data_IF_800738179504
#
_entry.id   IF_800738179504
#
_cell.length_a   1.000
_cell.length_b   1.000
_cell.length_c   1.000
_cell.angle_alpha   90.00
_cell.angle_beta   90.00
_cell.angle_gamma   90.00
#
_symmetry.space_group_name_H-M   'P 1'
#
loop_
_entity.id
_entity.type
_entity.pdbx_description
1 polymer ?
#
# COMPACT_ATOMS: atom_id res chain seq x y z
N UNK A 1 -28.66 4.19 -5.90
CA UNK A 1 -27.72 5.23 -6.70
C UNK A 1 -26.76 5.92 -5.95
N UNK A 2 -25.43 5.18 -5.26
CA UNK A 2 -24.64 6.14 -4.44
C UNK A 2 -23.90 7.12 -5.57
N UNK A 3 -23.79 8.09 -5.96
CA UNK A 3 -23.35 8.85 -6.77
C UNK A 3 -21.43 8.71 -6.29
N UNK A 4 -20.79 8.44 -7.66
CA UNK A 4 -19.18 8.66 -7.56
C UNK A 4 -19.14 10.20 -6.59
N UNK A 5 -18.19 10.08 -5.55
CA UNK A 5 -17.04 10.78 -5.03
C UNK A 5 -16.37 11.39 -5.96
N UNK A 6 -16.57 13.09 -6.22
CA UNK A 6 -15.29 13.50 -6.66
C UNK A 6 -13.87 13.59 -6.01
N UNK A 7 -13.15 13.57 -7.07
CA UNK A 7 -11.39 13.30 -6.79
C UNK A 7 -11.19 14.06 -5.58
N UNK A 8 -11.49 15.33 -5.38
CA UNK A 8 -11.45 16.41 -4.58
C UNK A 8 -11.44 15.56 -3.15
N UNK A 9 -12.59 15.21 -2.98
CA UNK A 9 -13.66 14.57 -1.82
C UNK A 9 -12.84 13.50 -1.00
N UNK A 10 -11.85 12.88 -1.78
CA UNK A 10 -10.64 11.88 -0.81
C UNK A 10 -9.36 12.91 -0.84
N UNK A 11 -8.47 12.12 0.75
CA UNK A 11 -7.50 12.68 1.12
C UNK A 11 -6.72 12.44 -0.29
N UNK A 12 -5.60 13.45 -0.53
CA UNK A 12 -4.61 12.75 -1.64
C UNK A 12 -3.35 11.90 -1.42
N UNK A 13 -3.07 11.57 0.28
CA UNK A 13 -2.54 10.71 0.67
C UNK A 13 -3.28 9.89 1.83
N UNK A 14 -3.93 8.74 1.78
CA UNK A 14 -4.29 7.63 2.99
C UNK A 14 -3.64 6.32 3.17
N UNK A 15 -3.15 6.05 4.42
CA UNK A 15 -2.42 5.26 4.71
C UNK A 15 -3.30 4.18 5.54
N UNK A 16 -3.78 2.93 5.11
CA UNK A 16 -4.57 2.22 5.30
C UNK A 16 -3.57 0.85 6.23
N UNK A 17 -3.28 0.71 8.02
CA UNK A 17 -2.43 -0.12 7.97
C UNK A 17 -3.78 -1.20 8.79
N UNK A 18 -2.96 -2.18 9.14
CA UNK A 18 -4.06 -3.59 9.75
C UNK A 18 -2.83 -4.75 10.09
N UNK A 19 -3.31 -6.06 10.85
CA UNK A 19 -2.75 -7.10 10.56
C UNK A 19 -2.89 -7.77 9.23
N UNK A 20 -2.57 -9.22 9.35
CA UNK A 20 -2.20 -9.63 8.33
C UNK A 20 -4.08 -10.26 8.39
N UNK A 21 -4.48 -10.30 7.33
CA UNK A 21 -6.12 -10.98 6.78
C UNK A 21 -6.70 -9.71 7.61
N UNK A 22 -6.66 -8.64 8.00
CA UNK A 22 -7.73 -7.79 8.52
C UNK A 22 -9.16 -7.29 7.71
N UNK A 23 -8.85 -7.59 6.05
CA UNK A 23 -9.45 -6.56 5.28
C UNK A 23 -8.77 -5.32 5.10
N UNK A 24 -8.09 -5.23 4.74
CA UNK A 24 -7.59 -3.99 4.78
C UNK A 24 -7.01 -3.68 3.08
N UNK A 25 -6.94 -4.36 2.31
CA UNK A 25 -7.22 -4.60 0.86
C UNK A 25 -8.24 -4.14 0.46
N UNK A 26 -9.17 -5.06 0.98
CA UNK A 26 -10.55 -4.77 0.41
C UNK A 26 -11.48 -3.47 0.95
N UNK A 27 -11.05 -2.79 1.89
CA UNK A 27 -11.63 -1.74 2.19
C UNK A 27 -10.81 -0.67 1.61
N UNK A 28 -9.48 -0.90 1.35
CA UNK A 28 -8.81 0.27 -0.05
C UNK A 28 -9.30 -0.02 -1.26
N UNK A 29 -10.03 -1.43 -1.84
CA UNK A 29 -10.35 -1.48 -3.34
C UNK A 29 -11.36 -0.28 -2.73
N UNK A 30 -12.15 -0.75 -1.74
CA UNK A 30 -13.83 -0.26 -1.87
C UNK A 30 -13.25 1.17 -1.99
N UNK A 31 -12.67 2.14 -1.03
CA UNK A 31 -12.45 3.20 -1.01
C UNK A 31 -12.10 3.87 -2.66
N UNK A 32 -10.57 3.48 -3.18
CA UNK A 32 -10.83 4.17 -4.59
C UNK A 32 -12.17 3.62 -5.75
N UNK A 33 -12.77 2.64 -5.29
CA UNK A 33 -13.85 2.51 -6.36
C UNK A 33 -15.12 3.60 -5.76
N UNK A 34 -14.85 4.55 -5.03
CA UNK A 34 -16.09 5.43 -5.13
C UNK A 34 -15.44 6.62 -5.88
N UNK A 35 -14.40 6.48 -6.40
CA UNK A 35 -14.33 7.41 -7.37
C UNK A 35 -14.31 7.37 -8.81
N UNK A 36 -14.94 7.59 -10.06
CA UNK A 36 -14.68 7.12 -11.40
C UNK A 36 -13.42 6.51 -11.66
N UNK A 37 -13.23 5.38 -12.34
CA UNK A 37 -12.43 5.13 -13.02
C UNK A 37 -11.99 5.67 -14.21
N UNK A 38 -10.75 5.64 -15.05
CA UNK A 38 -9.94 4.34 -14.34
C UNK A 38 -8.92 4.89 -13.43
N UNK A 39 -8.76 3.21 -12.61
CA UNK A 39 -7.60 3.47 -11.42
C UNK A 39 -6.55 2.81 -11.75
N UNK A 40 -5.31 2.56 -11.03
CA UNK A 40 -4.05 1.94 -10.60
C UNK A 40 -3.70 1.27 -10.11
N UNK A 41 -3.53 -0.21 -9.79
CA UNK A 41 -3.00 -1.02 -8.40
C UNK A 41 -1.72 -0.83 -9.25
N UNK A 42 -0.98 -0.93 -8.01
CA UNK A 42 0.31 -0.78 -7.92
C UNK A 42 0.73 -2.34 -7.08
N UNK A 43 1.23 -3.38 -7.81
CA UNK A 43 1.56 -4.51 -7.27
C UNK A 43 3.14 -4.75 -6.78
N UNK A 44 3.16 -5.29 -5.41
CA UNK A 44 4.73 -5.10 -4.86
C UNK A 44 4.91 -5.95 -4.66
N UNK A 45 4.03 -7.47 -4.53
CA UNK A 45 4.27 -8.55 -4.16
C UNK A 45 4.64 -9.34 -5.70
N UNK A 46 5.72 -10.35 -5.10
CA UNK A 46 6.43 -11.05 -6.28
C UNK A 46 6.07 -12.62 -5.80
N UNK A 47 5.85 -13.13 -6.47
CA UNK A 47 5.34 -14.17 -6.75
C UNK A 47 6.38 -15.74 -6.69
N UNK A 48 7.39 -15.77 -5.55
CA UNK A 48 7.87 -16.88 -5.28
C UNK A 48 7.89 -17.68 -4.90
N UNK A 49 6.79 -18.43 -4.73
CA UNK A 49 5.98 -20.00 -4.57
C UNK A 49 4.50 -19.44 -4.75
N UNK A 50 3.85 -20.77 -4.61
CA UNK A 50 2.59 -21.17 -5.88
C UNK A 50 1.72 -20.48 -4.62
N UNK A 51 1.91 -20.28 -3.71
CA UNK A 51 0.32 -19.83 -2.87
C UNK A 51 0.76 -18.22 -2.87
N UNK A 52 1.51 -17.92 -2.99
CA UNK A 52 1.68 -16.58 -3.67
C UNK A 52 1.26 -15.68 -4.80
N UNK A 53 1.60 -16.96 -6.10
CA UNK A 53 1.05 -16.55 -7.15
C UNK A 53 -1.00 -17.08 -7.08
N UNK A 54 -1.27 -18.24 -6.31
CA UNK A 54 -2.59 -18.14 -6.17
C UNK A 54 -2.95 -16.85 -5.63
N UNK A 55 -2.70 -16.38 -4.48
CA UNK A 55 -3.28 -14.82 -4.00
C UNK A 55 -3.10 -13.90 -4.73
N UNK A 56 -2.08 -13.72 -5.77
CA UNK A 56 -2.10 -12.46 -6.43
C UNK A 56 -3.11 -12.76 -7.74
N UNK A 57 -3.55 -14.27 -7.96
CA UNK A 57 -4.67 -14.22 -9.01
C UNK A 57 -5.68 -14.01 -8.60
N UNK A 58 -6.14 -14.31 -7.51
CA UNK A 58 -7.33 -14.27 -6.51
C UNK A 58 -7.32 -12.66 -5.98
N UNK A 59 -6.65 -12.06 -6.10
CA UNK A 59 -6.37 -10.27 -5.79
C UNK A 59 -7.03 -9.83 -7.52
N UNK A 60 -5.95 -10.40 -8.67
CA UNK A 60 -6.48 -10.10 -9.77
C UNK A 60 -7.83 -10.02 -10.69
N UNK A 61 -8.83 -11.57 -9.64
CA UNK A 61 -10.07 -11.88 -10.30
C UNK A 61 -11.02 -10.79 -10.04
N UNK A 62 -10.32 -10.53 -8.45
CA UNK A 62 -11.40 -9.56 -7.18
C UNK A 62 -11.86 -8.25 -8.73
N UNK A 63 -10.13 -7.82 -8.96
CA UNK A 63 -10.82 -6.79 -9.44
C UNK A 63 -11.24 -6.69 -11.18
N UNK A 64 -12.39 -6.33 -10.69
CA UNK A 64 -13.27 -6.10 -12.34
C UNK A 64 -12.78 -5.08 -12.91
N UNK A 65 -13.54 -4.89 -14.28
CA UNK A 65 -12.82 -3.56 -14.98
C UNK A 65 -12.71 -2.52 -14.22
N UNK A 66 -11.78 -1.49 -15.05
CA UNK A 66 -11.53 0.01 -14.75
C UNK A 66 -9.94 0.01 -14.44
N UNK A 67 -9.77 -1.44 -13.41
CA UNK A 67 -8.09 -1.45 -13.11
C UNK A 67 -6.92 -1.58 -13.69
N UNK A 68 -6.09 -0.74 -13.93
CA UNK A 68 -5.00 -0.85 -14.65
C UNK A 68 -4.16 -1.79 -13.36
N UNK A 69 -3.22 -2.53 -13.37
CA UNK A 69 -2.46 -3.24 -12.89
C UNK A 69 -1.24 -2.60 -13.33
N UNK A 70 0.17 -2.25 -12.39
CA UNK A 70 1.55 -2.37 -12.67
C UNK A 70 2.25 -2.97 -11.90
N UNK A 71 3.21 -3.49 -12.32
CA UNK A 71 4.25 -4.23 -11.32
C UNK A 71 5.51 -3.50 -10.61
N UNK A 72 5.62 -3.48 -9.34
CA UNK A 72 6.57 -2.23 -8.69
C UNK A 72 7.38 -3.08 -7.34
N UNK A 73 8.05 -4.11 -7.93
CA UNK A 73 8.42 -4.85 -6.55
C UNK A 73 9.37 -3.85 -5.94
N UNK A 74 10.11 -3.15 -6.49
CA UNK A 74 11.15 -2.66 -5.26
C UNK A 74 11.07 -0.52 -5.70
N UNK A 75 10.57 -0.78 -7.35
CA UNK A 75 10.48 0.58 -7.66
C UNK A 75 9.45 1.30 -8.06
N UNK A 76 9.06 1.72 -6.54
CA UNK A 76 7.74 2.25 -5.96
C UNK A 76 7.29 3.64 -6.70
N UNK A 77 8.69 4.60 -6.39
CA UNK A 77 8.51 6.03 -6.56
C UNK A 77 8.50 6.03 -8.41
N UNK A 78 9.04 5.49 -8.70
CA UNK A 78 9.00 5.65 -10.61
C UNK A 78 7.41 5.24 -11.09
N UNK A 79 7.10 3.88 -10.46
CA UNK A 79 5.92 3.60 -10.56
C UNK A 79 4.41 4.39 -10.13
N UNK A 80 4.88 5.15 -9.01
CA UNK A 80 3.93 6.20 -8.36
C UNK A 80 4.07 7.78 -9.86
N UNK A 81 4.89 8.09 -10.16
CA UNK A 81 5.48 9.06 -11.04
C UNK A 81 4.36 9.06 -12.47
N UNK A 82 4.95 7.60 -13.21
CA UNK A 82 4.18 7.15 -14.35
C UNK A 82 2.39 7.19 -14.40
N UNK A 83 1.79 6.77 -13.05
CA UNK A 83 0.92 6.81 -13.15
C UNK A 83 0.03 8.41 -13.62
N UNK A 84 0.39 9.16 -13.42
CA UNK A 84 -0.61 10.31 -13.89
C UNK A 84 -1.33 10.93 -12.97
N UNK A 85 -2.58 11.58 -13.15
CA UNK A 85 -3.44 12.00 -11.96
C UNK A 85 -4.63 10.99 -11.83
N UNK A 86 -4.20 9.87 -12.62
CA UNK A 86 -5.09 8.46 -11.81
C UNK A 86 -5.41 8.28 -10.37
N UNK A 87 -6.52 7.63 -10.03
CA UNK A 87 -6.42 7.07 -8.43
C UNK A 87 -5.97 6.16 -8.15
N UNK A 88 -4.33 6.05 -6.93
CA UNK A 88 -3.48 4.66 -7.14
C UNK A 88 -3.98 4.22 -5.60
N UNK A 89 -3.95 2.77 -5.84
CA UNK A 89 -3.80 1.76 -4.80
C UNK A 89 -2.87 1.48 -4.74
N UNK A 90 -1.74 1.28 -3.65
CA UNK A 90 -0.52 0.14 -3.92
C UNK A 90 -0.63 -0.97 -2.34
N UNK A 91 -0.94 -2.05 -2.91
CA UNK A 91 -0.69 -3.10 -2.35
C UNK A 91 0.81 -3.57 -2.45
N UNK A 92 1.74 -4.11 -1.20
CA UNK A 92 1.77 -3.08 -0.13
C UNK A 92 3.30 -2.72 -0.01
N UNK A 93 3.14 -1.49 0.97
CA UNK A 93 4.53 -1.43 1.60
C UNK A 93 5.30 -2.28 1.93
N UNK A 94 4.45 -3.66 2.80
CA UNK A 94 5.56 -4.37 3.81
C UNK A 94 5.94 -5.47 2.66
N UNK A 95 5.49 -5.42 1.58
CA UNK A 95 6.46 -6.57 0.60
C UNK A 95 7.26 -5.53 -0.22
N UNK A 96 7.15 -4.39 -0.65
CA UNK A 96 8.38 -3.38 -0.75
C UNK A 96 9.03 -3.38 -0.23
N UNK A 97 8.96 -3.16 0.71
CA UNK A 97 9.83 -3.17 1.93
C UNK A 97 11.13 -4.38 2.37
N UNK A 98 10.32 -5.75 1.76
CA UNK A 98 10.60 -6.46 2.15
C UNK A 98 10.93 -7.65 0.97
N UNK A 99 11.15 -6.73 -0.08
CA UNK A 99 11.79 -7.02 -1.53
C UNK A 99 13.06 -6.46 -1.41
N UNK A 100 13.05 -4.81 -1.01
CA UNK A 100 14.15 -3.81 -0.65
C UNK A 100 15.24 -4.28 0.04
N UNK A 101 15.03 -4.84 1.39
CA UNK A 101 16.01 -5.99 2.29
C UNK A 101 16.66 -6.89 1.60
N UNK A 102 15.72 -7.50 0.94
CA UNK A 102 16.39 -9.35 0.35
C UNK A 102 16.91 -8.78 -0.90
N UNK A 103 16.87 -7.50 -1.63
CA UNK A 103 17.63 -7.22 -2.15
C UNK A 103 18.84 -6.03 -1.96
N UNK A 104 19.28 -6.13 -1.11
CA UNK A 104 20.29 -5.37 -0.30
C UNK A 104 19.98 -3.89 -0.92
N UNK A 105 18.77 -3.12 -1.21
CA UNK A 105 19.21 -1.65 -1.53
C UNK A 105 18.76 -1.11 -0.20
N UNK A 106 19.02 0.02 -0.27
CA UNK A 106 19.15 1.15 0.44
C UNK A 106 17.79 1.14 0.82
N UNK A 107 17.18 1.35 1.98
CA UNK A 107 15.47 1.30 2.48
C UNK A 107 15.30 2.47 2.81
N UNK A 108 16.43 3.64 3.55
CA UNK A 108 15.97 4.95 3.34
C UNK A 108 15.95 5.86 2.55
N UNK A 109 16.91 5.81 1.25
CA UNK A 109 16.83 6.51 0.24
C UNK A 109 15.70 6.12 -0.59
N UNK A 110 15.00 4.99 -0.56
CA UNK A 110 13.98 4.18 -1.74
C UNK A 110 12.70 4.85 -0.61
N UNK A 111 12.90 4.94 0.58
CA UNK A 111 11.66 6.10 1.27
C UNK A 111 11.37 7.35 1.04
N UNK A 112 12.18 7.88 1.12
CA UNK A 112 12.94 9.28 0.62
C UNK A 112 12.28 10.00 -0.58
N UNK A 113 12.69 8.60 -1.52
CA UNK A 113 11.89 8.52 -2.84
C UNK A 113 10.42 8.86 -3.07
N UNK A 114 10.10 7.51 -2.61
CA UNK A 114 8.48 7.73 -1.95
C UNK A 114 7.65 8.55 -1.60
N UNK A 115 8.70 9.57 -0.50
CA UNK A 115 7.81 10.51 0.15
C UNK A 115 7.37 11.82 -0.61
N UNK A 116 8.41 11.54 -1.67
CA UNK A 116 8.75 12.94 -2.69
C UNK A 116 7.87 12.49 -3.65
N UNK A 117 7.62 11.22 -3.63
CA UNK A 117 6.42 11.28 -5.39
C UNK A 117 4.93 11.20 -4.57
N UNK A 118 4.71 10.74 -3.35
CA UNK A 118 3.73 10.90 -2.75
C UNK A 118 3.60 12.78 -2.63
N UNK A 119 4.37 13.11 -2.52
CA UNK A 119 3.96 14.74 -2.49
C UNK A 119 4.12 15.73 -3.88
N UNK A 120 4.34 15.18 -4.27
CA UNK A 120 4.00 15.40 -6.11
C UNK A 120 3.23 15.12 -6.56
N UNK A 121 2.06 14.19 -5.87
CA UNK A 121 0.75 13.76 -6.30
C UNK A 121 0.00 14.62 -6.39
N UNK A 122 -1.18 14.65 -7.24
CA UNK A 122 -2.49 15.34 -6.75
C UNK A 122 -3.49 14.49 -6.94
N UNK A 123 -3.15 13.48 -7.36
CA UNK A 123 -4.71 12.55 -7.42
C UNK A 123 -4.67 11.71 -6.08
N UNK A 124 -5.97 11.16 -5.53
CA UNK A 124 -5.48 10.00 -4.40
C UNK A 124 -4.80 8.91 -4.39
N UNK A 125 -3.76 8.62 -3.36
CA UNK A 125 -3.21 7.41 -3.38
C UNK A 125 -3.30 6.61 -2.09
N UNK A 126 -3.72 5.48 -1.91
CA UNK A 126 -3.98 4.71 -0.92
C UNK A 126 -2.90 4.31 -1.01
N UNK A 127 -2.67 3.88 0.44
CA UNK A 127 -0.88 2.85 0.86
C UNK A 127 -1.62 1.92 1.67
N UNK A 128 -1.17 0.53 1.40
CA UNK A 128 -1.71 -0.59 2.43
C UNK A 128 -0.15 -0.86 2.85
N UNK A 129 -0.91 -1.44 4.09
CA UNK A 129 0.50 -1.83 4.90
C UNK A 129 0.66 -2.57 6.15
N UNK A 130 0.97 -3.86 6.19
CA UNK A 130 0.69 -4.49 7.61
C UNK A 130 1.52 -3.36 9.13
N UNK A 131 0.88 -3.63 9.93
CA UNK A 131 1.58 -3.64 11.06
C UNK A 131 1.97 -4.95 12.01
N UNK A 132 3.17 -5.09 12.02
CA UNK A 132 3.66 -6.25 12.19
C UNK A 132 4.20 -6.22 13.42
N UNK A 133 4.19 -4.74 14.54
CA UNK A 133 5.15 -4.83 15.68
C UNK A 133 4.24 -5.15 16.96
N UNK A 134 3.12 -5.36 16.19
CA UNK A 134 2.39 -5.92 17.72
C UNK A 134 2.39 -7.40 18.20
N UNK A 135 3.04 -7.58 17.31
CA UNK A 135 3.34 -9.52 17.57
C UNK A 135 4.11 -9.59 17.91
N UNK A 136 4.47 -11.15 18.10
CA UNK A 136 5.92 -11.88 19.06
C UNK A 136 7.04 -11.27 18.50
N UNK A 137 7.89 -10.67 19.16
CA UNK A 137 9.75 -10.65 18.91
C UNK A 137 9.57 -12.10 17.77
N UNK A 138 10.53 -12.01 16.74
CA UNK A 138 11.15 -12.62 15.95
C UNK A 138 12.50 -13.08 16.11
N UNK A 139 12.36 -14.49 16.07
CA UNK A 139 13.39 -14.63 16.48
C UNK A 139 15.15 -14.86 15.84
N UNK A 140 14.88 -14.65 14.47
CA UNK A 140 16.18 -14.57 13.96
C UNK A 140 16.07 -12.70 13.84
N UNK A 141 18.13 -12.54 13.44
CA UNK A 141 18.54 -10.67 13.34
C UNK A 141 17.31 -10.07 11.97
N UNK A 142 17.01 -10.63 11.15
CA UNK A 142 17.11 -10.49 10.10
C UNK A 142 15.01 -9.52 10.36
N UNK A 143 14.32 -11.27 10.63
CA UNK A 143 13.02 -10.60 11.08
C UNK A 143 12.89 -9.19 12.32
N UNK A 144 14.10 -9.22 12.91
CA UNK A 144 13.79 -8.27 13.96
C UNK A 144 14.33 -7.02 13.11
N UNK A 145 14.99 -7.40 12.50
CA UNK A 145 15.33 -5.62 11.25
C UNK A 145 13.95 -5.36 10.61
N UNK A 146 13.82 -5.79 9.81
CA UNK A 146 12.63 -6.23 8.93
C UNK A 146 11.56 -5.33 9.81
N UNK A 147 11.09 -6.21 10.93
CA UNK A 147 10.11 -5.14 11.88
C UNK A 147 10.37 -4.16 12.55
N UNK A 148 11.18 -3.68 12.43
CA UNK A 148 12.04 -2.32 13.11
C UNK A 148 12.05 -1.43 11.85
N UNK A 149 12.35 -1.79 11.01
CA UNK A 149 11.76 -0.94 9.34
C UNK A 149 10.70 -0.68 9.27
N UNK A 150 10.14 -1.93 9.24
CA UNK A 150 8.40 -1.77 8.77
C UNK A 150 8.30 -0.78 9.78
N UNK A 151 8.01 -0.18 11.07
CA UNK A 151 7.48 0.52 12.43
C UNK A 151 8.31 1.66 11.36
N UNK A 152 9.70 2.33 11.25
CA UNK A 152 9.66 3.54 10.57
C UNK A 152 9.27 3.40 10.00
N UNK A 153 9.26 2.84 8.32
CA UNK A 153 8.47 3.21 7.02
C UNK A 153 6.98 3.43 7.76
N UNK A 154 6.44 2.48 8.40
CA UNK A 154 5.31 3.38 8.61
C UNK A 154 4.51 4.26 9.35
N UNK A 155 5.66 4.68 10.04
CA UNK A 155 5.72 6.38 10.55
C UNK A 155 6.01 7.18 9.63
N UNK A 156 6.59 7.02 9.04
CA UNK A 156 6.95 8.44 8.15
C UNK A 156 6.28 8.40 7.15
N UNK A 157 5.55 7.10 7.02
CA UNK A 157 4.38 7.63 5.51
C UNK A 157 3.06 7.79 6.35
N UNK A 158 2.98 7.49 7.57
CA UNK A 158 1.81 8.07 8.64
C UNK A 158 1.95 9.38 8.75
N UNK A 159 2.69 10.30 8.93
CA UNK A 159 3.47 11.56 9.01
C UNK A 159 2.65 12.46 7.91
N UNK A 160 3.15 12.00 6.71
CA UNK A 160 2.90 12.22 5.25
C UNK A 160 1.43 12.30 4.94
N UNK A 161 1.08 11.51 5.48
CA UNK A 161 -1.06 10.70 5.20
C UNK A 161 -1.38 12.22 5.56
N UNK A 162 -2.64 12.12 4.88
CA UNK A 162 -3.53 13.31 5.17
C UNK A 162 -4.83 12.37 6.08
N UNK A 163 -4.60 10.76 5.81
CA UNK A 163 -5.83 10.20 6.77
C UNK A 163 -4.93 8.68 6.68
N UNK A 164 -5.34 7.77 8.24
CA UNK A 164 -4.27 7.18 8.24
C UNK A 164 -5.32 6.72 8.92
N UNK A 165 -5.85 5.14 8.77
CA UNK A 165 -7.19 3.98 8.95
C UNK A 165 -6.40 2.76 9.80
N UNK A 166 -6.88 2.14 10.79
CA UNK A 166 -6.22 1.10 11.36
C UNK A 166 -7.68 0.19 11.12
N UNK A 167 -6.97 -1.39 10.37
CA UNK A 167 -7.85 -1.88 10.36
C UNK A 167 -8.34 -2.99 11.12
N UNK A 168 -9.20 -3.62 12.06
CA UNK A 168 -9.22 -4.25 13.21
C UNK A 168 -10.79 -5.45 12.47
N UNK A 169 -10.53 -6.69 12.42
CA UNK A 169 -11.79 -7.22 12.46
C UNK A 169 -11.99 -6.70 11.05
N UNK A 170 -11.60 -6.08 9.84
CA UNK A 170 -12.65 -5.78 9.24
C UNK A 170 -13.01 -4.33 9.08
N UNK A 171 -13.34 -4.19 10.13
CA UNK A 171 -13.63 -2.16 10.84
C UNK A 171 -12.87 -0.97 10.56
N UNK A 172 -12.54 -0.25 9.92
CA UNK A 172 -11.76 0.81 10.14
C UNK A 172 -11.84 1.70 11.03
N UNK A 173 -10.63 2.02 11.85
CA UNK A 173 -10.84 2.72 12.55
C UNK A 173 -9.76 4.10 12.61
N UNK A 174 -10.30 5.27 12.64
CA UNK A 174 -9.40 6.74 12.11
C UNK A 174 -8.21 6.85 12.80
N UNK A 175 -7.17 6.49 12.70
CA UNK A 175 -5.99 7.34 13.78
C UNK A 175 -5.66 8.56 13.32
N UNK A 176 -5.92 8.92 11.97
CA UNK A 176 -5.62 10.45 11.75
C UNK A 176 -6.73 10.73 10.78
#
# INVERSE_FOLDING_TARGET
LQGTANISDLPHVTLILGGARSGKSRHAEEIVQTLAPPWTYIATGQAFDDEMRERIAVHRRRRGEGWRTVEAPTDLAAALADTGETPVLVDCLTLWLSNLMLAAHDVATATSALEEALARRTAPTLLVSNEVGLGLVPETPLGRAFRDEAGRLNQRIAAKANRVLFIVAGLPVTVK
#
